data_IF_957353609649
#
_entry.id   IF_957353609649
#
_cell.length_a   1.000
_cell.length_b   1.000
_cell.length_c   1.000
_cell.angle_alpha   90.00
_cell.angle_beta   90.00
_cell.angle_gamma   90.00
#
_symmetry.space_group_name_H-M   'P 1'
#
loop_
_entity.id
_entity.type
_entity.pdbx_description
1 polymer ?
#
# COMPACT_ATOMS: atom_id res chain seq x y z
N UNK A 1 42.53 -28.44 4.78
CA UNK A 1 43.33 -28.17 3.31
C UNK A 1 41.89 -29.14 2.03
N UNK A 2 41.15 -28.41 1.80
CA UNK A 2 40.77 -29.02 0.39
C UNK A 2 40.75 -27.90 -0.23
N UNK A 3 41.18 -27.93 -1.14
CA UNK A 3 41.03 -27.12 -2.80
C UNK A 3 40.18 -27.61 -3.67
N UNK A 4 39.28 -26.47 -3.97
CA UNK A 4 38.71 -26.51 -5.93
C UNK A 4 38.06 -24.93 -5.94
N UNK A 5 38.87 -24.16 -6.43
CA UNK A 5 38.44 -23.03 -7.01
C UNK A 5 37.67 -23.20 -8.66
N UNK A 6 36.79 -22.79 -8.30
CA UNK A 6 35.60 -23.17 -10.28
C UNK A 6 35.86 -21.76 -10.58
N UNK A 7 36.50 -21.66 -11.68
CA UNK A 7 36.33 -20.91 -12.80
C UNK A 7 35.03 -21.25 -13.17
N UNK A 8 34.60 -19.87 -13.61
CA UNK A 8 33.16 -19.22 -14.25
C UNK A 8 33.25 -18.69 -15.91
N UNK A 9 33.12 -18.95 -17.20
CA UNK A 9 33.47 -18.53 -18.18
C UNK A 9 32.93 -17.33 -18.99
N UNK A 10 33.65 -16.39 -18.98
CA UNK A 10 32.90 -15.22 -19.81
C UNK A 10 32.04 -15.79 -21.30
N UNK A 11 30.81 -15.26 -21.46
CA UNK A 11 30.60 -15.37 -22.66
C UNK A 11 29.70 -14.07 -23.14
N UNK A 12 30.75 -13.56 -24.23
CA UNK A 12 30.08 -12.22 -25.08
C UNK A 12 29.64 -12.79 -26.31
N UNK A 13 28.43 -12.56 -26.12
CA UNK A 13 27.67 -12.64 -27.45
C UNK A 13 27.07 -11.29 -28.16
N UNK A 14 27.24 -10.53 -29.51
CA UNK A 14 26.67 -9.74 -29.59
C UNK A 14 25.98 -10.24 -31.19
N UNK A 15 25.21 -8.99 -31.43
CA UNK A 15 24.60 -9.12 -32.60
C UNK A 15 23.61 -7.77 -32.34
N UNK A 16 23.83 -6.96 -33.46
CA UNK A 16 23.55 -6.21 -34.47
C UNK A 16 21.87 -6.03 -34.18
N UNK A 17 20.83 -4.83 -34.44
CA UNK A 17 21.38 -3.96 -35.07
C UNK A 17 20.01 -3.50 -35.99
N UNK A 18 19.18 -2.68 -36.12
CA UNK A 18 18.37 -2.11 -36.92
C UNK A 18 17.71 -0.78 -36.19
N UNK A 19 17.93 0.42 -36.71
CA UNK A 19 17.06 2.09 -36.79
C UNK A 19 16.15 1.84 -37.73
N UNK A 20 14.89 2.59 -38.15
CA UNK A 20 14.33 3.40 -38.68
C UNK A 20 13.45 4.07 -38.20
N UNK A 21 13.63 5.28 -39.21
CA UNK A 21 12.91 6.54 -39.05
C UNK A 21 11.67 7.03 -40.15
N UNK A 22 10.71 7.88 -39.46
CA UNK A 22 10.04 8.11 -40.76
C UNK A 22 9.09 9.25 -39.84
N UNK A 23 9.39 10.46 -40.41
CA UNK A 23 9.15 11.83 -40.62
C UNK A 23 7.36 12.19 -41.09
N UNK A 24 7.14 12.79 -40.41
CA UNK A 24 6.66 14.08 -40.79
C UNK A 24 5.25 14.35 -41.18
N UNK A 25 4.11 14.99 -40.87
CA UNK A 25 2.91 16.35 -41.06
C UNK A 25 1.74 15.66 -41.86
N UNK A 26 0.73 16.07 -41.57
CA UNK A 26 0.02 17.48 -42.02
C UNK A 26 -1.00 17.93 -41.07
N UNK A 27 -0.96 18.92 -41.16
CA UNK A 27 -2.18 19.76 -40.80
C UNK A 27 -3.43 20.01 -41.48
N UNK A 28 -4.61 19.87 -41.34
CA UNK A 28 -6.13 20.15 -41.72
C UNK A 28 -6.78 21.67 -40.89
N UNK A 29 -7.08 22.62 -41.54
CA UNK A 29 -8.02 23.98 -40.86
C UNK A 29 -9.45 23.86 -40.54
N UNK A 30 -9.86 24.35 -39.82
CA UNK A 30 -10.84 24.93 -40.03
C UNK A 30 -12.15 24.63 -40.59
N UNK A 31 -13.27 24.75 -40.35
CA UNK A 31 -14.69 25.38 -40.45
C UNK A 31 -15.60 25.28 -39.45
N UNK A 32 -15.79 26.88 -39.15
CA UNK A 32 -17.44 27.52 -38.84
C UNK A 32 -18.10 26.81 -39.11
N UNK A 33 -19.22 26.87 -38.36
CA UNK A 33 -20.66 27.21 -38.80
C UNK A 33 -21.66 27.46 -37.73
N UNK A 34 -22.37 28.63 -37.70
CA UNK A 34 -23.39 29.11 -37.02
C UNK A 34 -24.66 28.94 -37.40
N UNK A 35 -25.64 29.03 -36.72
CA UNK A 35 -26.86 29.24 -36.10
C UNK A 35 -27.17 29.51 -34.88
N UNK A 36 -27.34 30.64 -34.24
CA UNK A 36 -28.18 31.06 -34.33
C UNK A 36 -29.27 30.92 -33.87
N UNK A 37 -30.13 31.68 -32.74
CA UNK A 37 -31.79 32.28 -32.72
C UNK A 37 -31.41 33.37 -31.17
N UNK A 38 -32.39 34.19 -32.13
CA UNK A 38 -32.07 35.37 -31.63
C UNK A 38 -33.32 35.77 -30.74
N UNK A 39 -33.19 36.76 -29.73
CA UNK A 39 -34.41 37.73 -29.32
C UNK A 39 -33.51 39.19 -28.75
N UNK A 40 -34.06 40.14 -29.17
CA UNK A 40 -33.84 41.54 -28.67
C UNK A 40 -34.91 41.93 -27.91
N UNK A 41 -34.03 42.74 -26.96
CA UNK A 41 -34.83 43.97 -26.53
C UNK A 41 -34.08 45.17 -25.79
N UNK A 42 -33.95 46.20 -26.08
CA UNK A 42 -33.92 47.37 -26.10
C UNK A 42 -32.72 47.87 -24.43
N UNK A 43 -31.58 49.25 -24.90
CA UNK A 43 -31.82 50.01 -25.78
C UNK A 43 -31.94 51.35 -24.10
N UNK A 44 -31.37 51.66 -23.64
CA UNK A 44 -30.55 53.29 -24.02
C UNK A 44 -29.29 53.96 -23.03
N UNK A 45 -28.63 53.66 -23.41
CA UNK A 45 -27.97 55.13 -23.97
C UNK A 45 -27.99 56.09 -22.87
N UNK A 46 -26.73 56.57 -22.20
CA UNK A 46 -26.46 57.83 -22.01
C UNK A 46 -24.63 57.99 -22.06
N UNK A 47 -23.91 59.19 -22.60
CA UNK A 47 -23.00 59.31 -23.68
C UNK A 47 -22.18 59.73 -22.84
N UNK A 48 -20.52 59.70 -23.25
CA UNK A 48 -19.45 61.09 -23.36
C UNK A 48 -19.41 61.71 -22.21
N UNK A 49 -17.89 61.02 -21.77
CA UNK A 49 -16.95 62.26 -21.76
C UNK A 49 -15.83 61.81 -21.86
N UNK A 50 -14.61 62.59 -22.72
CA UNK A 50 -13.58 62.05 -22.88
C UNK A 50 -12.31 62.31 -22.43
N UNK A 51 -11.24 62.19 -22.22
CA UNK A 51 -9.92 61.98 -21.80
C UNK A 51 -9.51 61.16 -20.22
N UNK A 52 -8.94 60.60 -20.54
CA UNK A 52 -7.72 59.46 -19.55
C UNK A 52 -7.02 58.46 -20.48
N UNK A 53 -7.21 58.47 -21.83
CA UNK A 53 -6.95 57.59 -22.63
C UNK A 53 -5.15 58.37 -22.79
N UNK A 54 -3.81 57.97 -22.09
CA UNK A 54 -2.46 58.77 -22.64
C UNK A 54 -1.78 58.48 -21.40
N UNK A 55 -1.88 57.62 -20.30
CA UNK A 55 -0.92 57.53 -19.32
C UNK A 55 -0.50 56.27 -18.29
N UNK A 56 -1.34 55.18 -19.12
CA UNK A 56 -1.30 54.13 -18.86
C UNK A 56 -0.72 52.96 -19.66
N UNK A 57 0.07 53.09 -20.52
CA UNK A 57 0.75 52.60 -21.51
C UNK A 57 2.68 52.40 -21.36
N UNK A 58 2.74 53.54 -20.29
CA UNK A 58 4.06 53.48 -19.85
C UNK A 58 4.83 52.81 -18.06
N UNK A 59 3.46 52.70 -17.68
CA UNK A 59 3.35 51.65 -16.52
C UNK A 59 3.59 49.99 -16.90
N UNK A 60 2.77 50.00 -17.76
CA UNK A 60 2.91 48.51 -18.64
C UNK A 60 4.03 48.00 -19.13
N UNK A 61 4.70 48.94 -19.70
CA UNK A 61 6.78 49.19 -20.80
C UNK A 61 7.19 49.13 -19.34
N UNK A 62 7.22 49.46 -18.65
CA UNK A 62 7.71 49.22 -17.03
C UNK A 62 8.19 48.23 -16.20
N UNK A 63 6.84 47.38 -16.67
CA UNK A 63 6.67 46.12 -15.53
C UNK A 63 7.46 45.64 -16.28
N UNK A 64 8.58 45.53 -17.03
CA UNK A 64 9.58 44.24 -17.56
C UNK A 64 11.00 45.16 -16.25
N UNK A 65 10.43 45.02 -15.35
CA UNK A 65 11.19 45.35 -14.06
C UNK A 65 11.86 44.09 -13.13
N UNK A 66 13.04 44.56 -13.56
CA UNK A 66 14.08 43.05 -13.18
C UNK A 66 13.60 43.26 -12.00
N UNK A 67 13.22 41.24 -11.62
CA UNK A 67 13.05 41.00 -10.62
C UNK A 67 13.76 40.95 -9.52
N UNK A 68 13.11 41.49 -8.32
CA UNK A 68 14.17 41.77 -7.25
C UNK A 68 14.66 40.62 -6.52
N UNK A 69 16.03 40.77 -5.62
CA UNK A 69 16.75 39.74 -5.62
C UNK A 69 16.35 38.50 -4.61
N UNK A 70 14.65 39.24 -3.66
CA UNK A 70 13.88 38.01 -2.82
C UNK A 70 13.04 37.73 -3.83
N UNK A 71 12.47 37.87 -5.24
CA UNK A 71 11.98 36.80 -5.92
C UNK A 71 12.54 35.86 -6.68
N UNK A 72 13.87 36.90 -7.19
CA UNK A 72 14.96 35.25 -8.14
C UNK A 72 15.22 34.49 -6.52
N UNK A 73 15.55 34.74 -5.43
CA UNK A 73 15.75 33.32 -4.78
C UNK A 73 14.41 32.67 -4.29
N UNK A 74 13.36 33.08 -4.45
CA UNK A 74 12.23 32.12 -4.28
C UNK A 74 12.15 31.60 -5.61
N UNK A 75 11.95 32.20 -6.77
CA UNK A 75 12.02 31.46 -8.24
C UNK A 75 13.12 30.29 -7.89
N UNK A 76 14.50 30.34 -7.92
CA UNK A 76 15.09 29.27 -7.61
C UNK A 76 15.32 28.05 -6.38
N UNK A 77 14.93 28.49 -5.46
CA UNK A 77 13.81 27.69 -4.57
C UNK A 77 12.86 26.85 -5.29
N UNK A 78 12.15 27.26 -5.85
CA UNK A 78 10.83 26.73 -6.73
C UNK A 78 11.79 25.57 -7.48
N UNK A 79 12.21 25.90 -8.42
CA UNK A 79 12.91 24.89 -8.86
C UNK A 79 13.85 24.32 -8.64
N UNK A 80 14.64 23.89 -7.65
CA UNK A 80 15.33 22.85 -6.88
C UNK A 80 14.04 22.18 -6.15
N UNK A 81 13.19 22.69 -5.36
CA UNK A 81 12.00 21.88 -5.07
C UNK A 81 11.41 21.09 -6.07
N UNK A 82 11.21 21.65 -7.42
CA UNK A 82 10.74 20.66 -8.60
C UNK A 82 11.54 19.26 -9.17
N UNK A 83 13.03 20.17 -8.71
CA UNK A 83 13.55 19.28 -9.63
C UNK A 83 14.19 18.02 -8.29
N UNK A 84 13.65 17.90 -7.29
CA UNK A 84 14.28 17.11 -6.16
C UNK A 84 12.81 16.44 -6.16
N UNK A 85 12.08 16.70 -6.33
CA UNK A 85 10.66 16.16 -6.30
C UNK A 85 10.55 14.75 -7.63
N UNK A 86 11.14 15.81 -8.86
CA UNK A 86 11.32 15.08 -9.69
C UNK A 86 12.08 13.90 -9.48
N UNK A 87 13.11 13.55 -8.60
CA UNK A 87 14.57 12.74 -8.46
C UNK A 87 13.84 11.82 -7.09
N UNK A 88 12.68 12.25 -6.79
CA UNK A 88 12.18 11.14 -5.39
C UNK A 88 12.85 11.80 -4.28
N UNK A 89 13.71 12.86 -3.83
CA UNK A 89 14.32 13.05 -3.07
C UNK A 89 13.30 14.08 -2.22
N UNK A 90 11.94 13.40 -1.68
CA UNK A 90 10.95 13.88 -1.01
C UNK A 90 11.42 15.07 0.29
N UNK A 91 11.76 13.75 1.73
CA UNK A 91 12.21 14.31 2.63
C UNK A 91 13.33 13.50 3.06
N UNK A 92 14.19 13.41 2.26
CA UNK A 92 15.62 12.57 2.27
C UNK A 92 16.09 13.03 0.99
N UNK A 93 17.50 13.16 1.35
CA UNK A 93 18.18 13.47 2.12
C UNK A 93 17.94 14.89 3.19
N UNK A 94 18.22 15.29 4.22
CA UNK A 94 17.88 16.30 5.32
C UNK A 94 18.19 17.68 4.51
N UNK A 95 19.30 17.81 4.25
CA UNK A 95 20.03 18.85 3.46
C UNK A 95 19.34 19.09 2.14
N UNK A 96 19.28 18.19 1.29
CA UNK A 96 19.01 18.17 -0.22
C UNK A 96 17.21 17.87 -0.88
N UNK A 97 16.23 17.95 -0.26
CA UNK A 97 14.89 17.40 -0.76
C UNK A 97 13.82 18.59 -1.06
N UNK A 98 12.60 18.19 -1.73
CA UNK A 98 11.58 19.17 -2.22
C UNK A 98 10.78 19.95 -1.20
N UNK A 99 10.48 18.81 0.01
CA UNK A 99 9.91 19.45 1.29
C UNK A 99 10.51 20.63 1.67
N UNK A 100 11.96 20.56 1.72
CA UNK A 100 13.04 21.63 2.44
C UNK A 100 12.19 22.89 1.83
N UNK A 101 12.88 22.58 -0.10
CA UNK A 101 12.86 23.93 -0.95
C UNK A 101 11.45 24.55 -0.81
N UNK A 102 10.04 23.59 -0.69
CA UNK A 102 8.86 23.68 -1.12
C UNK A 102 8.55 24.73 0.36
N UNK A 103 8.88 24.42 1.33
CA UNK A 103 8.88 25.19 2.67
C UNK A 103 9.39 25.80 2.73
N UNK A 104 10.90 26.37 2.46
CA UNK A 104 11.44 27.81 2.12
C UNK A 104 10.80 28.58 1.62
N UNK A 105 10.64 28.21 0.10
CA UNK A 105 10.03 29.28 -0.95
C UNK A 105 8.41 29.52 -0.36
N UNK A 106 7.39 28.72 0.52
CA UNK A 106 6.55 29.47 1.48
C UNK A 106 7.27 30.30 2.00
N UNK A 107 8.16 29.90 3.54
CA UNK A 107 8.43 31.52 4.33
C UNK A 107 8.69 32.17 3.41
N UNK A 108 9.17 32.52 2.62
CA UNK A 108 9.31 33.56 1.79
C UNK A 108 8.03 34.29 1.12
N UNK A 109 7.06 33.60 0.67
CA UNK A 109 5.74 33.94 -0.39
C UNK A 109 4.93 33.01 0.02
N UNK A 110 4.15 33.12 1.18
CA UNK A 110 3.00 32.25 2.00
C UNK A 110 2.23 32.09 1.21
N UNK A 111 1.58 32.52 0.20
CA UNK A 111 0.38 32.15 -0.82
C UNK A 111 1.06 31.51 -2.40
N UNK A 112 2.25 31.42 -2.34
CA UNK A 112 3.24 30.86 -3.85
C UNK A 112 2.73 29.58 -4.07
N UNK A 113 1.99 29.93 -5.17
CA UNK A 113 1.10 28.75 -5.39
C UNK A 113 1.80 27.11 -6.21
N UNK A 114 2.82 27.84 -6.83
CA UNK A 114 3.67 26.65 -6.77
C UNK A 114 4.46 26.05 -5.80
N UNK A 115 4.87 26.63 -5.25
CA UNK A 115 5.68 25.79 -3.53
C UNK A 115 4.00 24.62 -3.23
N UNK A 116 3.14 25.39 -3.13
CA UNK A 116 1.22 25.14 -2.39
C UNK A 116 1.07 23.41 -3.43
N UNK A 117 1.83 23.87 -4.31
CA UNK A 117 1.13 22.61 -5.53
C UNK A 117 2.70 21.59 -4.99
N UNK A 118 3.80 21.74 -5.36
CA UNK A 118 4.94 21.47 -4.46
C UNK A 118 4.86 20.25 -3.72
N UNK A 119 4.30 21.17 -2.57
CA UNK A 119 3.72 20.53 -0.88
C UNK A 119 2.81 18.99 -0.91
N UNK A 120 1.44 19.78 -1.88
CA UNK A 120 0.53 18.97 -2.00
C UNK A 120 1.39 17.63 -3.49
N UNK A 121 1.66 17.32 -4.11
CA UNK A 121 2.30 16.37 -4.94
C UNK A 121 3.27 15.48 -4.01
N UNK A 122 4.29 16.19 -2.95
CA UNK A 122 4.49 15.38 -1.85
C UNK A 122 3.59 14.43 -0.98
N UNK A 123 2.59 15.27 -0.31
CA UNK A 123 1.67 14.45 0.35
C UNK A 123 0.78 13.57 -0.52
N UNK A 124 1.13 13.93 -1.83
CA UNK A 124 -0.18 12.58 -2.71
C UNK A 124 0.84 10.87 -2.85
N UNK A 125 2.13 11.78 -3.33
CA UNK A 125 3.37 10.32 -3.39
C UNK A 125 2.93 9.95 -2.30
N UNK A 126 3.18 10.06 -1.14
CA UNK A 126 3.25 9.60 0.13
C UNK A 126 1.60 8.76 0.65
N UNK A 127 0.92 9.36 0.19
CA UNK A 127 -0.38 8.46 0.18
C UNK A 127 -1.07 7.30 -0.66
N UNK A 128 -0.34 7.48 -1.83
CA UNK A 128 -0.72 6.38 -3.01
C UNK A 128 0.74 5.34 -2.35
N UNK A 129 1.33 5.45 -1.79
CA UNK A 129 3.08 4.43 -1.49
C UNK A 129 2.32 4.08 -0.26
N UNK A 130 1.69 4.90 1.00
CA UNK A 130 0.54 4.38 1.42
C UNK A 130 -0.83 3.11 1.26
N UNK A 131 -1.34 3.34 0.29
CA UNK A 131 -2.67 2.89 -0.17
C UNK A 131 -1.60 1.22 -0.80
N UNK A 132 -0.54 1.74 -1.25
CA UNK A 132 -0.04 0.44 -2.16
C UNK A 132 0.33 -0.30 -1.01
N UNK A 133 1.27 -0.18 0.07
CA UNK A 133 1.37 -0.68 0.81
C UNK A 133 0.15 -1.74 1.75
N UNK A 134 -0.81 -0.49 1.83
CA UNK A 134 -2.07 -1.03 2.55
C UNK A 134 -2.44 -2.53 1.86
N UNK A 135 -2.75 -2.00 0.17
CA UNK A 135 -3.43 -3.63 -1.08
C UNK A 135 -2.15 -4.93 -0.35
N UNK A 136 -1.07 -4.49 -0.38
CA UNK A 136 0.33 -5.70 0.16
C UNK A 136 0.06 -5.95 1.17
N UNK A 137 -1.26 -5.72 1.72
CA UNK A 137 -1.16 -6.23 3.33
C UNK A 137 0.04 -5.85 4.00
N UNK A 138 0.53 -5.13 3.97
CA UNK A 138 2.09 -4.08 4.52
C UNK A 138 1.49 -2.72 5.47
N UNK A 139 0.88 -2.87 6.35
CA UNK A 139 0.07 -1.49 7.27
C UNK A 139 1.15 -0.83 7.90
N UNK A 140 2.39 -1.74 8.21
CA UNK A 140 2.99 -0.75 9.02
C UNK A 140 3.68 -0.32 8.18
N UNK A 141 4.08 -0.58 6.79
CA UNK A 141 4.88 0.01 5.62
C UNK A 141 3.59 1.40 5.29
N UNK A 142 2.43 1.02 5.36
CA UNK A 142 1.93 2.02 5.11
C UNK A 142 1.54 3.32 6.18
N UNK A 143 1.59 3.11 7.57
CA UNK A 143 1.73 3.97 8.44
C UNK A 143 2.86 5.12 8.37
N UNK A 144 3.99 4.36 8.25
CA UNK A 144 5.00 5.08 8.25
C UNK A 144 4.96 6.01 7.06
N UNK A 145 4.37 6.03 6.24
CA UNK A 145 3.88 6.58 4.47
C UNK A 145 3.41 7.60 5.03
N UNK A 146 1.94 7.49 5.97
CA UNK A 146 0.93 8.65 6.15
C UNK A 146 1.77 8.98 7.38
N UNK A 147 2.92 8.77 8.16
CA UNK A 147 3.47 9.63 9.01
C UNK A 147 4.47 10.54 8.20
N UNK A 148 5.07 10.27 7.17
CA UNK A 148 5.71 10.92 6.29
C UNK A 148 5.34 12.28 5.30
N UNK A 149 3.67 11.98 5.14
CA UNK A 149 3.05 12.55 4.58
C UNK A 149 2.42 13.65 5.85
N UNK A 150 2.26 13.82 6.89
CA UNK A 150 1.80 14.51 8.21
C UNK A 150 3.23 15.01 8.01
N UNK A 151 4.30 14.63 8.25
CA UNK A 151 5.40 15.31 8.60
C UNK A 151 5.64 16.56 7.32
N UNK A 152 5.21 16.52 6.23
CA UNK A 152 4.72 17.72 5.20
C UNK A 152 3.60 18.06 5.34
N UNK A 153 2.71 18.16 5.53
CA UNK A 153 1.54 18.86 5.92
C UNK A 153 1.17 17.87 7.02
N UNK A 154 0.64 18.27 8.23
CA UNK A 154 -0.23 17.85 9.05
C UNK A 154 -1.56 18.28 8.75
N UNK A 155 -2.01 19.05 8.63
CA UNK A 155 -3.49 19.57 8.11
C UNK A 155 -4.40 19.10 6.97
N UNK A 156 -3.49 18.70 6.19
CA UNK A 156 -3.66 18.23 4.61
C UNK A 156 -5.23 16.99 4.70
N UNK A 157 -5.97 17.23 4.21
CA UNK A 157 -7.22 16.18 4.44
C UNK A 157 -6.78 15.06 3.41
N UNK A 158 -6.19 14.68 2.23
CA UNK A 158 -5.87 13.75 1.83
C UNK A 158 -5.45 12.59 3.04
N UNK A 159 -4.29 12.91 3.84
CA UNK A 159 -3.63 12.08 4.77
C UNK A 159 -4.87 11.53 5.66
N UNK A 160 -5.60 12.25 6.03
CA UNK A 160 -6.98 11.57 6.80
C UNK A 160 -8.11 10.70 6.37
N UNK A 161 -7.85 11.25 4.96
CA UNK A 161 -9.15 10.27 4.01
C UNK A 161 -8.52 9.12 3.70
N UNK A 162 -7.15 9.20 3.58
CA UNK A 162 -6.20 7.93 3.41
C UNK A 162 -6.21 7.12 4.76
N UNK A 163 -6.03 7.65 5.51
CA UNK A 163 -5.93 7.30 6.91
C UNK A 163 -7.35 5.97 7.14
N UNK A 164 -8.62 6.71 6.78
CA UNK A 164 -9.54 5.87 6.99
C UNK A 164 -9.95 4.77 5.76
N UNK A 165 -9.61 5.40 4.75
CA UNK A 165 -9.82 4.28 3.75
C UNK A 165 -8.39 3.01 4.13
N UNK A 166 -7.50 3.16 4.37
CA UNK A 166 -6.72 1.84 4.61
C UNK A 166 -7.26 1.45 6.41
N UNK A 167 -8.06 1.84 7.07
CA UNK A 167 -8.60 1.47 8.15
C UNK A 167 -9.78 1.01 7.69
N UNK A 168 -10.66 1.22 6.52
CA UNK A 168 -11.89 0.08 6.01
C UNK A 168 -11.47 -0.87 5.60
N UNK A 169 -10.16 -0.94 4.86
CA UNK A 169 -9.72 -1.89 4.11
C UNK A 169 -9.42 -2.98 4.99
N UNK A 170 -8.58 -2.71 6.02
CA UNK A 170 -8.31 -3.76 7.41
C UNK A 170 -9.74 -4.18 8.06
N UNK A 171 -10.74 -3.69 8.11
CA UNK A 171 -12.01 -3.71 8.89
C UNK A 171 -12.61 -4.79 7.88
N UNK A 172 -12.93 -4.79 6.63
CA UNK A 172 -13.27 -5.23 5.33
C UNK A 172 -12.63 -6.58 5.24
N UNK A 173 -11.23 -6.96 5.49
CA UNK A 173 -10.09 -7.74 5.22
C UNK A 173 -10.39 -9.11 6.30
N UNK A 174 -10.85 -8.10 7.67
CA UNK A 174 -10.94 -8.94 9.21
C UNK A 174 -11.91 -9.39 9.50
N UNK A 175 -13.02 -8.89 8.69
CA UNK A 175 -14.67 -9.06 8.64
C UNK A 175 -14.64 -10.49 7.87
N UNK A 176 -14.09 -10.45 6.07
CA UNK A 176 -13.92 -11.71 5.32
C UNK A 176 -12.98 -12.76 6.06
N UNK A 177 -12.14 -12.49 7.23
CA UNK A 177 -11.77 -13.51 7.71
C UNK A 177 -12.33 -14.60 9.10
N UNK A 178 -13.01 -13.59 9.91
CA UNK A 178 -14.03 -13.83 10.61
C UNK A 178 -15.35 -14.36 10.23
N UNK A 179 -15.97 -14.13 8.61
CA UNK A 179 -16.70 -14.86 7.92
C UNK A 179 -16.13 -16.21 7.24
N UNK A 180 -15.39 -16.36 6.74
CA UNK A 180 -14.49 -17.42 6.74
C UNK A 180 -14.37 -18.46 7.42
N UNK A 181 -14.05 -18.28 8.61
CA UNK A 181 -13.82 -18.82 9.83
C UNK A 181 -15.30 -19.17 10.77
N UNK A 182 -16.06 -18.46 10.25
CA UNK A 182 -17.60 -18.83 10.82
C UNK A 182 -18.47 -19.80 9.85
N UNK A 183 -17.78 -19.14 8.45
CA UNK A 183 -18.27 -20.20 7.22
C UNK A 183 -17.36 -22.09 7.34
N UNK A 184 -16.43 -21.71 7.47
CA UNK A 184 -15.08 -23.09 7.88
C UNK A 184 -15.99 -23.41 8.88
N UNK A 185 -16.10 -23.05 10.41
CA UNK A 185 -16.63 -23.15 11.53
C UNK A 185 -17.76 -23.96 11.85
N UNK A 186 -19.07 -23.11 10.70
CA UNK A 186 -20.20 -23.78 10.71
C UNK A 186 -20.18 -25.02 9.86
N UNK A 187 -19.50 -25.58 8.80
CA UNK A 187 -18.69 -26.91 8.24
C UNK A 187 -18.09 -27.53 9.45
N UNK A 188 -18.18 -27.39 10.63
CA UNK A 188 -17.65 -28.14 11.88
C UNK A 188 -19.06 -28.57 12.74
N UNK A 189 -20.23 -27.80 12.23
CA UNK A 189 -21.51 -28.29 12.77
C UNK A 189 -22.89 -28.20 11.28
N UNK A 190 -22.35 -29.38 10.72
CA UNK A 190 -23.44 -30.02 9.77
C UNK A 190 -22.68 -30.65 8.52
N UNK A 191 -22.40 -32.08 8.86
CA UNK A 191 -22.59 -33.03 8.53
C UNK A 191 -21.64 -34.01 8.82
N UNK A 192 -22.51 -35.04 9.28
CA UNK A 192 -21.93 -36.35 9.62
C UNK A 192 -21.14 -37.26 8.39
N UNK A 193 -19.94 -36.77 8.26
CA UNK A 193 -19.36 -37.54 7.27
C UNK A 193 -17.75 -36.87 7.29
N UNK A 194 -17.46 -37.49 9.11
CA UNK A 194 -15.74 -38.43 9.45
C UNK A 194 -15.70 -38.18 10.53
N UNK A 195 -16.39 -39.22 11.30
CA UNK A 195 -16.23 -39.02 12.86
C UNK A 195 -14.72 -39.52 13.27
N UNK A 196 -13.68 -39.64 12.48
CA UNK A 196 -12.30 -39.54 12.74
C UNK A 196 -11.51 -38.86 12.78
N UNK A 197 -11.88 -37.45 12.43
CA UNK A 197 -10.86 -36.28 11.86
C UNK A 197 -11.50 -34.76 12.89
N UNK A 198 -10.24 -34.56 13.80
CA UNK A 198 -10.29 -33.42 14.65
C UNK A 198 -9.66 -32.42 14.02
N UNK A 199 -9.96 -31.07 14.12
CA UNK A 199 -9.39 -30.04 13.61
C UNK A 199 -8.82 -29.93 14.97
N UNK A 200 -7.99 -28.91 15.32
CA UNK A 200 -6.94 -27.97 16.25
C UNK A 200 -6.74 -26.43 15.81
N UNK A 201 -7.42 -25.50 16.71
CA UNK A 201 -6.85 -23.94 16.28
C UNK A 201 -5.72 -23.74 15.68
N UNK A 202 -4.97 -23.01 15.00
CA UNK A 202 -3.75 -22.55 14.02
C UNK A 202 -3.10 -21.93 15.79
N UNK A 203 -3.87 -21.32 16.22
CA UNK A 203 -3.61 -20.74 17.52
C UNK A 203 -2.91 -21.74 18.62
N UNK A 204 -3.25 -22.85 18.87
CA UNK A 204 -3.32 -24.22 20.01
C UNK A 204 -2.08 -23.48 20.74
N UNK A 205 -0.78 -23.48 20.24
CA UNK A 205 0.43 -23.06 21.34
C UNK A 205 0.45 -21.59 21.38
N UNK A 206 -0.25 -20.64 21.54
CA UNK A 206 -0.49 -19.25 22.04
C UNK A 206 -1.46 -19.37 22.89
N UNK A 207 -2.25 -20.76 23.14
CA UNK A 207 -3.30 -20.42 24.16
C UNK A 207 -2.75 -20.94 25.68
N UNK A 208 -3.42 -20.89 26.49
CA UNK A 208 -3.25 -21.31 27.94
C UNK A 208 -3.25 -22.89 28.19
N UNK A 209 -2.70 -23.26 28.94
CA UNK A 209 -2.32 -25.15 29.01
C UNK A 209 -3.45 -25.56 28.98
N UNK A 210 -4.40 -24.99 29.92
CA UNK A 210 -5.76 -25.00 29.79
C UNK A 210 -6.69 -25.13 28.59
N UNK A 211 -6.43 -24.35 28.01
CA UNK A 211 -7.32 -23.74 26.67
C UNK A 211 -6.67 -25.21 25.77
N UNK A 212 -5.47 -25.27 25.64
CA UNK A 212 -4.70 -26.56 24.86
C UNK A 212 -5.53 -27.85 25.23
N UNK A 213 -5.69 -28.05 26.22
CA UNK A 213 -6.23 -29.32 27.01
C UNK A 213 -7.07 -29.45 26.60
N UNK A 214 -8.16 -28.90 26.82
CA UNK A 214 -9.69 -28.42 26.88
C UNK A 214 -9.94 -29.12 24.98
N UNK A 215 -8.96 -28.08 23.94
CA UNK A 215 -8.86 -28.76 22.53
C UNK A 215 -8.53 -30.35 22.29
N UNK A 216 -7.62 -30.26 23.03
CA UNK A 216 -6.83 -32.08 22.47
C UNK A 216 -7.83 -33.33 23.20
N UNK A 217 -8.77 -32.59 24.45
CA UNK A 217 -9.42 -33.68 24.93
C UNK A 217 -9.66 -34.93 24.35
N UNK A 218 -10.77 -34.29 23.36
CA UNK A 218 -11.75 -35.26 22.49
C UNK A 218 -10.60 -36.40 21.49
N UNK A 219 -9.73 -36.23 21.28
CA UNK A 219 -8.93 -36.70 20.74
C UNK A 219 -8.34 -37.62 22.00
N UNK A 220 -7.86 -37.22 23.01
CA UNK A 220 -7.17 -38.49 24.50
C UNK A 220 -8.48 -39.53 24.15
N UNK A 221 -9.74 -38.94 24.46
CA UNK A 221 -10.88 -39.90 25.01
C UNK A 221 -11.29 -40.67 23.59
N UNK A 222 -10.89 -40.27 22.17
CA UNK A 222 -11.30 -41.09 21.04
C UNK A 222 -10.08 -42.46 21.11
N UNK A 223 -8.77 -42.00 21.08
CA UNK A 223 -7.78 -42.51 20.97
C UNK A 223 -7.82 -43.39 22.06
N UNK A 224 -8.01 -43.22 23.72
CA UNK A 224 -8.41 -44.01 24.70
C UNK A 224 -9.25 -45.24 24.38
N UNK A 225 -10.39 -44.63 23.64
CA UNK A 225 -11.59 -45.89 23.75
C UNK A 225 -11.34 -46.89 22.58
N UNK A 226 -10.72 -46.45 21.34
CA UNK A 226 -10.76 -46.85 19.89
C UNK A 226 -9.24 -47.57 19.82
N UNK A 227 -8.39 -47.15 20.74
CA UNK A 227 -7.02 -47.48 20.37
C UNK A 227 -6.60 -47.27 18.87
N UNK A 228 -6.94 -46.46 18.02
CA UNK A 228 -6.36 -46.23 16.89
C UNK A 228 -5.20 -45.68 16.96
N UNK A 229 -4.36 -46.21 15.65
CA UNK A 229 -3.52 -45.02 15.27
C UNK A 229 -3.68 -43.55 14.88
N UNK A 230 -3.44 -42.57 15.16
CA UNK A 230 -3.59 -41.49 14.59
C UNK A 230 -2.39 -40.99 13.69
N UNK A 231 -2.10 -39.77 13.00
CA UNK A 231 -2.46 -38.84 12.06
C UNK A 231 -2.51 -37.52 12.45
N UNK A 232 -0.90 -37.04 12.88
CA UNK A 232 -1.02 -35.56 13.21
C UNK A 232 -0.31 -34.79 11.74
N UNK A 233 -1.62 -33.58 11.64
CA UNK A 233 -0.91 -33.07 9.77
C UNK A 233 -1.05 -31.59 11.03
N UNK A 234 0.44 -31.24 10.84
CA UNK A 234 0.75 -30.24 11.32
C UNK A 234 2.03 -29.01 10.37
N UNK A 235 1.85 -28.05 10.56
CA UNK A 235 2.74 -27.17 9.76
C UNK A 235 4.21 -27.34 10.26
N UNK A 236 4.77 -27.36 11.52
CA UNK A 236 5.92 -27.26 12.07
C UNK A 236 5.70 -28.80 12.56
N UNK A 237 6.86 -29.87 12.66
CA UNK A 237 7.74 -30.76 13.20
C UNK A 237 7.85 -30.89 14.94
N UNK A 238 7.85 -29.86 15.17
CA UNK A 238 8.45 -29.69 17.05
C UNK A 238 6.97 -29.56 17.61
N UNK A 239 6.05 -28.81 16.95
CA UNK A 239 4.61 -28.64 17.41
C UNK A 239 3.64 -30.13 16.91
N UNK A 240 4.32 -30.62 16.29
CA UNK A 240 3.13 -31.89 15.66
C UNK A 240 3.63 -32.88 17.46
N UNK A 241 5.12 -32.82 17.31
CA UNK A 241 5.41 -33.67 18.71
C UNK A 241 5.20 -33.67 19.94
N UNK A 242 4.85 -31.81 20.46
CA UNK A 242 3.84 -31.59 21.19
C UNK A 242 2.70 -32.35 21.10
N UNK A 243 2.08 -32.28 20.28
CA UNK A 243 0.74 -32.41 19.85
C UNK A 243 0.92 -34.07 20.75
N UNK A 244 1.84 -34.73 20.05
CA UNK A 244 1.73 -36.07 20.39
C UNK A 244 2.26 -36.19 21.46
N UNK A 245 2.96 -35.62 21.99
CA UNK A 245 3.42 -35.94 23.27
C UNK A 245 2.59 -35.46 24.80
N UNK A 246 1.43 -34.35 24.19
CA UNK A 246 0.33 -34.06 25.28
C UNK A 246 -0.29 -35.38 25.33
N UNK A 247 -1.12 -36.04 23.90
CA UNK A 247 -2.01 -36.83 23.88
C UNK A 247 -1.50 -38.41 24.08
N UNK A 248 0.30 -38.50 24.56
CA UNK A 248 0.76 -39.98 24.88
C UNK A 248 0.97 -39.86 26.22
N UNK A 249 0.78 -38.93 26.92
CA UNK A 249 1.35 -38.80 28.63
C UNK A 249 -0.20 -38.98 29.05
N UNK A 250 -1.12 -37.99 28.31
CA UNK A 250 -2.58 -38.39 29.14
C UNK A 250 -3.41 -40.07 28.63
N UNK A 251 -3.06 -40.38 27.40
CA UNK A 251 -3.31 -41.99 27.45
C UNK A 251 -2.53 -43.02 27.97
N UNK A 252 -3.42 -43.23 29.41
CA UNK A 252 -2.02 -44.38 30.25
C UNK A 252 -2.52 -45.70 29.69
N UNK A 253 -3.04 -46.03 29.46
CA UNK A 253 -3.85 -47.53 29.26
C UNK A 253 -2.62 -48.23 27.93
N UNK A 254 -2.12 -47.61 27.19
CA UNK A 254 -1.03 -48.01 26.45
C UNK A 254 -0.13 -46.74 25.09
N UNK A 255 0.69 -47.45 24.55
CA UNK A 255 1.13 -46.26 24.19
C UNK A 255 1.11 -46.07 22.58
N UNK A 256 0.41 -44.56 22.49
CA UNK A 256 0.02 -44.49 21.44
C UNK A 256 0.77 -44.61 20.18
N UNK A 257 0.42 -44.98 18.86
CA UNK A 257 0.68 -45.01 17.78
C UNK A 257 0.50 -44.19 16.87
N UNK A 258 1.56 -43.13 16.49
CA UNK A 258 1.21 -41.73 15.63
C UNK A 258 2.06 -41.73 14.35
N UNK A 259 1.53 -41.38 13.10
CA UNK A 259 2.46 -40.84 11.83
C UNK A 259 2.51 -38.90 11.71
N UNK A 260 3.78 -38.35 11.47
CA UNK A 260 3.38 -36.98 11.42
C UNK A 260 3.53 -36.87 9.87
N UNK A 261 2.89 -35.66 9.81
CA UNK A 261 3.11 -35.20 8.48
C UNK A 261 2.64 -33.88 8.36
N UNK A 262 3.98 -33.40 8.05
CA UNK A 262 4.36 -31.65 7.49
C UNK A 262 3.29 -30.74 6.82
N UNK A 263 1.79 -30.98 6.63
CA UNK A 263 0.86 -30.11 6.67
C UNK A 263 0.03 -29.52 6.68
N UNK A 264 -0.18 -28.06 6.44
CA UNK A 264 -1.00 -26.93 6.74
C UNK A 264 -2.26 -27.28 7.95
N UNK A 265 -2.60 -28.65 7.80
CA UNK A 265 -4.09 -29.06 7.73
C UNK A 265 -4.86 -28.92 9.30
N UNK A 266 -3.66 -28.51 10.30
CA UNK A 266 -4.08 -28.02 12.09
C UNK A 266 -4.95 -29.50 12.06
N UNK A 267 -4.46 -30.58 11.84
CA UNK A 267 -5.55 -32.15 12.39
C UNK A 267 -5.29 -33.08 13.03
N UNK A 268 -6.06 -33.94 13.66
CA UNK A 268 -5.08 -35.08 14.48
C UNK A 268 -6.93 -36.17 13.35
N UNK A 269 -6.09 -37.15 12.89
CA UNK A 269 -6.87 -38.15 12.32
C UNK A 269 -6.72 -39.67 12.66
N UNK A 270 -8.03 -39.98 12.78
CA UNK A 270 -7.76 -41.34 12.79
C UNK A 270 -7.35 -42.49 12.10
N UNK A 271 -6.79 -43.48 12.00
CA UNK A 271 -5.85 -44.51 10.96
C UNK A 271 -6.86 -45.36 11.19
N UNK A 272 -7.45 -45.86 10.47
CA UNK A 272 -8.36 -47.52 10.50
C UNK A 272 -7.36 -48.57 9.76
N UNK A 273 -6.58 -49.50 10.30
CA UNK A 273 -5.48 -50.18 10.16
C UNK A 273 -5.73 -51.61 8.99
#
# INVERSE_FOLDING_TARGET
MVIYRFTFLFFALCLAGCQENVRSSQSVETRTESSATTADQQTSTERSDDTASAKNTNTRKNRVNKLTESEKITLRLLGQGESALLAQRLLTPAEDNANLYFQAALGRDPGNFRAIQGITAIVDRYTQWAWQAAQGRNYQAAERYLDSARSVNPEDPAVTEMSGRIKDLMQRRAESVTAAKITSGNNASTNAVEADSFFLPKSLFRQSEEEIIADIQPIIDKVSSTKQTIAIYWPNDKEARLIYQIINSRVTEFRVRAMIFHRADYAVKMVNE
#
